data_IF_198867354431
#
_entry.id   IF_198867354431
#
_cell.length_a   1.000
_cell.length_b   1.000
_cell.length_c   1.000
_cell.angle_alpha   90.00
_cell.angle_beta   90.00
_cell.angle_gamma   90.00
#
_symmetry.space_group_name_H-M   'P 1'
#
loop_
_entity.id
_entity.type
_entity.pdbx_description
1 polymer ?
#
# COMPACT_ATOMS: atom_id res chain seq x y z
N UNK A 1 -3.36 23.15 10.91
CA UNK A 1 -2.19 21.84 10.75
C UNK A 1 -1.78 21.97 8.80
N UNK A 2 -0.86 22.05 8.68
CA UNK A 2 0.14 22.43 7.00
C UNK A 2 0.24 21.01 6.74
N UNK A 3 -0.22 20.32 5.69
CA UNK A 3 0.34 19.28 5.42
C UNK A 3 1.33 19.98 3.88
N UNK A 4 2.70 18.82 3.98
CA UNK A 4 3.64 19.70 3.31
C UNK A 4 3.89 18.77 2.15
N UNK A 5 2.97 19.18 0.86
CA UNK A 5 3.26 18.29 -0.11
C UNK A 5 4.96 18.42 -0.67
N UNK A 6 5.67 17.96 -1.11
CA UNK A 6 7.04 18.05 -1.71
C UNK A 6 6.44 17.62 -3.01
N UNK A 7 6.57 18.93 -3.75
CA UNK A 7 6.59 18.47 -5.34
C UNK A 7 8.01 18.35 -5.50
N UNK A 8 8.95 17.54 -5.65
CA UNK A 8 10.00 17.12 -6.16
C UNK A 8 9.97 17.92 -8.31
N UNK A 9 10.54 19.21 -8.09
CA UNK A 9 10.60 19.35 -9.41
C UNK A 9 11.79 19.32 -9.76
N UNK A 10 11.67 18.08 -10.98
CA UNK A 10 13.04 18.11 -11.58
C UNK A 10 13.99 19.46 -12.34
N UNK A 11 14.71 19.54 -11.81
CA UNK A 11 15.40 20.64 -13.09
C UNK A 11 16.53 19.80 -13.77
N UNK A 12 16.37 19.70 -15.09
CA UNK A 12 17.14 18.94 -16.16
C UNK A 12 18.09 20.28 -16.42
N UNK A 13 19.36 20.08 -16.59
CA UNK A 13 20.39 20.88 -16.88
C UNK A 13 20.49 20.03 -18.58
N UNK A 14 20.47 20.69 -19.64
CA UNK A 14 20.70 20.28 -21.35
C UNK A 14 22.26 20.01 -21.06
N UNK A 15 22.89 19.67 -21.27
CA UNK A 15 24.31 19.69 -22.44
C UNK A 15 24.21 18.85 -23.70
N UNK A 16 24.72 19.84 -24.60
CA UNK A 16 24.41 19.81 -26.06
C UNK A 16 25.79 18.91 -25.96
N UNK A 17 25.18 17.76 -27.19
CA UNK A 17 26.69 17.10 -27.82
C UNK A 17 26.07 16.05 -28.48
N UNK A 18 26.34 16.66 -30.23
CA UNK A 18 26.26 15.51 -31.52
C UNK A 18 25.74 14.44 -31.87
N UNK A 19 24.77 14.61 -32.96
CA UNK A 19 24.75 13.85 -33.88
C UNK A 19 25.17 12.49 -33.96
N UNK A 20 24.10 11.55 -33.97
CA UNK A 20 24.00 9.74 -34.38
C UNK A 20 22.70 9.12 -34.18
N UNK A 21 21.55 9.32 -34.95
CA UNK A 21 20.20 9.60 -34.41
C UNK A 21 19.80 7.78 -34.53
N UNK A 22 20.02 6.80 -33.44
CA UNK A 22 18.82 5.85 -32.60
C UNK A 22 18.54 6.52 -31.71
N UNK A 23 17.14 6.58 -32.26
CA UNK A 23 15.98 7.25 -31.12
C UNK A 23 15.43 6.50 -30.27
N UNK A 24 16.47 6.77 -29.19
CA UNK A 24 16.07 6.07 -27.82
C UNK A 24 14.62 7.13 -27.42
N UNK A 25 12.95 6.66 -27.63
CA UNK A 25 12.42 6.89 -26.99
C UNK A 25 12.75 6.46 -25.67
N UNK A 26 12.78 7.61 -25.08
CA UNK A 26 12.50 7.76 -23.70
C UNK A 26 10.87 7.65 -23.45
N UNK A 27 10.83 6.59 -22.94
CA UNK A 27 9.04 6.75 -22.40
C UNK A 27 9.13 7.60 -21.65
N UNK A 28 7.45 8.47 -21.58
CA UNK A 28 7.82 9.23 -20.54
C UNK A 28 7.41 7.95 -19.11
N UNK A 29 8.06 9.08 -18.35
CA UNK A 29 8.05 8.31 -16.36
C UNK A 29 6.48 8.26 -16.36
N UNK A 30 6.10 7.27 -16.14
CA UNK A 30 4.64 7.16 -15.82
C UNK A 30 5.02 7.44 -14.28
N UNK A 31 3.39 8.95 -13.95
CA UNK A 31 3.58 9.44 -12.54
C UNK A 31 3.15 8.47 -11.58
N UNK A 32 3.96 8.29 -10.42
CA UNK A 32 3.46 7.19 -9.40
C UNK A 32 3.34 8.26 -8.32
N UNK A 33 1.80 8.13 -7.94
CA UNK A 33 1.90 9.05 -6.65
C UNK A 33 1.76 7.86 -5.67
N UNK A 34 2.19 8.15 -4.19
CA UNK A 34 2.44 7.22 -3.02
C UNK A 34 2.00 7.83 -1.76
N UNK A 35 0.61 7.21 -1.74
CA UNK A 35 -0.07 7.81 -0.15
C UNK A 35 0.67 6.28 0.76
N UNK A 36 0.81 6.50 1.83
CA UNK A 36 1.39 5.40 2.88
C UNK A 36 1.14 6.33 4.46
N UNK A 37 0.18 5.33 5.29
CA UNK A 37 0.56 5.55 6.37
C UNK A 37 0.62 4.87 7.62
N UNK A 38 0.68 5.02 8.35
CA UNK A 38 0.82 3.95 9.58
C UNK A 38 -0.33 3.87 10.41
N UNK A 39 -1.09 2.47 9.74
CA UNK A 39 -2.55 2.13 10.22
C UNK A 39 -2.57 1.01 11.42
N UNK A 40 -3.76 1.04 12.64
CA UNK A 40 -4.03 0.36 13.68
C UNK A 40 -4.86 -0.17 13.88
N UNK A 41 -5.27 -1.70 13.88
CA UNK A 41 -6.50 -2.16 14.09
C UNK A 41 -5.94 -2.68 15.21
N UNK A 42 -7.49 -1.93 16.40
CA UNK A 42 -7.66 -2.86 17.29
C UNK A 42 -8.96 -3.76 17.49
N UNK A 43 -9.09 -5.13 17.86
CA UNK A 43 -9.74 -5.86 17.43
C UNK A 43 -10.59 -6.10 19.09
N UNK A 44 -11.23 -5.24 18.79
CA UNK A 44 -12.63 -5.22 19.89
C UNK A 44 -13.89 -5.27 19.39
N UNK A 45 -14.99 -6.30 19.99
CA UNK A 45 -14.41 -6.96 20.80
C UNK A 45 -13.39 -8.44 20.53
N UNK A 46 -12.62 -9.26 21.31
CA UNK A 46 -11.67 -10.06 20.54
C UNK A 46 -12.60 -11.04 20.07
N UNK A 47 -12.31 -11.62 19.03
CA UNK A 47 -12.50 -12.66 18.85
C UNK A 47 -11.58 -14.16 18.16
N UNK A 48 -10.91 -14.48 18.82
CA UNK A 48 -9.67 -15.22 18.54
C UNK A 48 -8.71 -14.19 17.91
N UNK A 49 -8.60 -15.33 16.95
CA UNK A 49 -7.09 -14.69 15.73
C UNK A 49 -7.81 -13.58 14.92
N UNK A 50 -8.97 -13.89 14.51
CA UNK A 50 -9.29 -12.73 14.01
C UNK A 50 -9.90 -11.65 14.05
N UNK A 51 -9.37 -10.79 13.31
CA UNK A 51 -9.09 -8.87 13.88
C UNK A 51 -10.89 -8.37 13.05
N UNK A 52 -11.63 -8.13 13.62
CA UNK A 52 -12.54 -6.96 12.76
C UNK A 52 -12.34 -5.80 12.34
N UNK A 53 -11.44 -5.25 13.16
CA UNK A 53 -11.06 -3.71 12.22
C UNK A 53 -10.12 -4.61 11.23
N UNK A 54 -10.17 -3.04 10.23
CA UNK A 54 -10.04 -2.85 8.90
C UNK A 54 -9.25 -1.00 9.16
N UNK A 55 -8.35 -0.98 9.47
CA UNK A 55 -8.28 0.64 9.09
C UNK A 55 -7.50 0.81 7.33
N UNK A 56 -8.04 1.88 7.01
CA UNK A 56 -7.76 2.52 5.36
C UNK A 56 -7.27 3.41 5.40
N UNK A 57 -6.53 3.58 3.89
CA UNK A 57 -5.85 4.46 3.94
C UNK A 57 -6.75 5.43 2.79
N UNK A 58 -7.09 6.72 2.32
CA UNK A 58 -7.76 7.18 1.17
C UNK A 58 -6.51 7.87 0.07
N UNK A 59 -7.18 7.58 -0.96
CA UNK A 59 -6.35 8.69 -2.09
C UNK A 59 -7.19 8.71 -3.32
N UNK A 60 -7.03 9.34 -4.10
CA UNK A 60 -7.43 9.77 -5.16
C UNK A 60 -6.62 8.86 -6.69
N UNK A 61 -7.79 8.26 -7.16
CA UNK A 61 -7.27 8.06 -8.67
C UNK A 61 -8.42 8.15 -9.83
N UNK A 62 -7.87 8.32 -11.44
CA UNK A 62 -8.90 8.35 -12.30
C UNK A 62 -9.28 6.41 -12.74
N UNK A 63 -9.80 6.63 -13.43
CA UNK A 63 -10.89 4.86 -13.49
C UNK A 63 -9.31 4.32 -14.38
N UNK A 64 -9.00 2.77 -14.42
CA UNK A 64 -8.33 1.88 -14.89
C UNK A 64 -6.82 2.56 -14.25
N UNK A 65 -6.50 2.94 -13.26
CA UNK A 65 -5.39 3.74 -12.65
C UNK A 65 -5.00 2.31 -11.82
N UNK A 66 -3.51 1.92 -12.18
CA UNK A 66 -2.88 0.54 -11.63
C UNK A 66 -2.80 0.77 -9.81
N UNK A 67 -2.92 0.12 -8.86
CA UNK A 67 -2.83 0.11 -7.76
C UNK A 67 -1.85 -1.06 -7.18
N UNK A 68 -1.00 -0.41 -6.94
CA UNK A 68 -0.11 -1.64 -6.14
C UNK A 68 -0.32 -1.48 -4.65
N UNK A 69 -0.75 -2.26 -4.13
CA UNK A 69 -1.38 -2.56 -1.88
C UNK A 69 0.31 -2.78 -1.73
N UNK A 70 1.03 -2.14 -0.52
CA UNK A 70 1.90 -2.81 0.37
C UNK A 70 1.63 -2.74 1.62
N UNK A 71 1.95 -3.39 2.72
CA UNK A 71 1.48 -3.78 4.07
C UNK A 71 2.80 -4.25 4.65
N UNK A 72 3.40 -3.07 5.60
CA UNK A 72 4.67 -3.58 6.23
C UNK A 72 4.36 -3.76 7.72
N UNK A 73 4.46 -5.14 8.32
CA UNK A 73 4.24 -5.02 9.54
C UNK A 73 4.98 -4.46 10.84
N UNK A 74 4.82 -3.84 11.74
CA UNK A 74 5.40 -3.04 13.05
C UNK A 74 6.51 -4.17 12.97
N UNK A 75 7.63 -3.58 13.26
CA UNK A 75 9.12 -4.19 13.85
C UNK A 75 8.78 -4.72 14.77
N UNK A 76 8.12 -4.20 15.81
CA UNK A 76 7.97 -4.48 17.29
C UNK A 76 6.61 -5.29 17.61
N UNK A 77 6.33 -6.25 16.37
CA UNK A 77 5.21 -7.14 16.85
C UNK A 77 5.85 -8.27 17.08
N UNK A 78 5.57 -8.69 18.13
CA UNK A 78 5.55 -10.09 18.84
C UNK A 78 5.52 -11.65 18.08
N UNK A 79 4.52 -11.41 17.10
CA UNK A 79 3.78 -12.40 16.30
C UNK A 79 4.09 -12.44 14.81
N UNK A 80 3.44 -13.41 14.08
CA UNK A 80 3.45 -13.45 12.45
C UNK A 80 1.72 -13.17 12.82
N UNK A 81 1.43 -12.13 11.30
CA UNK A 81 0.10 -11.94 11.07
C UNK A 81 -0.17 -12.42 9.48
N UNK A 82 -1.35 -12.84 9.16
CA UNK A 82 -1.83 -12.73 7.92
C UNK A 82 -2.70 -11.76 7.04
N UNK A 83 -2.31 -10.84 6.72
CA UNK A 83 -2.69 -9.90 5.95
C UNK A 83 -3.90 -9.98 4.82
N UNK A 84 -4.87 -9.54 5.24
CA UNK A 84 -5.84 -9.14 3.68
C UNK A 84 -6.19 -8.09 3.02
N UNK A 85 -5.58 -7.73 1.75
CA UNK A 85 -5.39 -6.44 1.11
C UNK A 85 -7.29 -5.80 0.65
N UNK A 86 -7.28 -4.85 0.70
CA UNK A 86 -8.76 -5.01 0.29
C UNK A 86 -8.97 -3.03 -0.30
N UNK A 87 -9.28 -3.62 -1.69
CA UNK A 87 -9.56 -1.70 -2.35
C UNK A 87 -11.37 -1.54 -2.50
N UNK A 88 -12.00 -0.49 -1.83
CA UNK A 88 -13.23 -0.39 -1.89
C UNK A 88 -14.04 -1.38 -1.52
N UNK A 89 -13.43 -2.05 -0.13
CA UNK A 89 -13.96 -3.44 0.43
C UNK A 89 -14.00 -4.55 -0.39
N UNK A 90 -13.41 -4.68 -1.56
CA UNK A 90 -13.25 -5.96 -1.97
C UNK A 90 -11.83 -6.60 -2.00
N UNK A 91 -11.21 -7.48 -1.23
CA UNK A 91 -10.39 -8.78 -1.54
C UNK A 91 -9.67 -8.78 -3.03
N UNK A 92 -8.19 -8.26 -2.97
CA UNK A 92 -7.64 -7.84 -4.27
C UNK A 92 -6.50 -8.94 -4.20
N UNK A 93 -6.21 -9.73 -2.89
CA UNK A 93 -5.52 -10.65 -3.16
C UNK A 93 -5.56 -11.81 -2.32
N UNK A 94 -5.04 -12.76 -2.80
CA UNK A 94 -4.64 -14.21 -1.69
C UNK A 94 -4.26 -13.56 -0.20
N UNK A 95 -4.62 -14.18 0.75
CA UNK A 95 -4.03 -13.57 1.94
C UNK A 95 -2.50 -14.17 2.14
N UNK A 96 -1.64 -13.59 2.78
CA UNK A 96 -0.13 -13.37 3.22
C UNK A 96 -0.16 -13.06 4.48
N UNK A 97 1.24 -14.00 5.02
CA UNK A 97 1.86 -13.68 6.07
C UNK A 97 3.07 -12.78 6.15
N UNK A 98 2.65 -11.88 7.26
CA UNK A 98 3.32 -10.54 7.40
C UNK A 98 4.04 -10.91 8.59
N UNK A 99 5.71 -11.27 8.98
CA UNK A 99 6.05 -11.55 10.13
C UNK A 99 6.32 -10.08 10.64
N UNK A 100 6.90 -9.21 11.59
CA UNK A 100 7.51 -8.74 11.92
C UNK A 100 8.32 -7.72 11.69
N UNK A 101 8.22 -6.25 10.82
CA UNK A 101 9.08 -6.04 10.03
C UNK A 101 9.44 -5.83 8.59
N UNK A 102 8.27 -7.53 8.02
CA UNK A 102 8.42 -7.57 7.14
C UNK A 102 7.24 -6.91 6.32
N UNK A 103 7.76 -6.77 4.95
CA UNK A 103 7.16 -6.05 3.80
C UNK A 103 5.94 -7.26 2.62
N UNK A 104 4.94 -6.90 2.60
CA UNK A 104 4.11 -7.79 1.70
C UNK A 104 3.18 -6.91 0.70
N UNK A 105 3.30 -7.30 -0.14
CA UNK A 105 2.65 -6.83 -1.49
C UNK A 105 1.39 -7.51 -2.29
N UNK A 106 0.64 -6.81 -2.43
CA UNK A 106 -0.24 -7.68 -3.48
C UNK A 106 -0.34 -7.67 -4.91
N UNK A 107 -0.74 -8.23 -5.70
CA UNK A 107 -0.82 -8.30 -7.20
C UNK A 107 -1.47 -7.05 -7.51
N UNK A 108 -1.49 -6.41 -8.73
CA UNK A 108 -1.76 -5.24 -9.33
C UNK A 108 -3.16 -5.35 -9.26
N UNK A 109 -3.57 -4.35 -8.62
CA UNK A 109 -5.15 -4.17 -8.86
C UNK A 109 -5.46 -2.53 -9.42
N UNK A 110 -6.91 -2.53 -9.89
CA UNK A 110 -7.37 -1.56 -10.84
C UNK A 110 -8.96 -0.79 -10.32
N UNK A 111 -8.54 0.26 -10.38
CA UNK A 111 -9.72 1.25 -10.05
C UNK A 111 -10.61 1.29 -11.05
N UNK A 112 -12.34 0.91 -10.63
CA UNK A 112 -13.05 1.28 -11.42
C UNK A 112 -13.92 2.26 -11.92
N UNK A 113 -13.61 3.20 -11.13
CA UNK A 113 -14.05 4.42 -10.90
C UNK A 113 -13.05 5.44 -10.96
N UNK A 114 -13.43 6.79 -11.08
CA UNK A 114 -12.41 8.04 -10.78
C UNK A 114 -12.69 8.44 -9.56
N UNK A 115 -11.79 9.07 -9.23
CA UNK A 115 -12.44 10.15 -7.54
C UNK A 115 -11.63 9.12 -6.62
N UNK A 116 -11.81 9.35 -4.95
CA UNK A 116 -11.36 8.58 -3.97
C UNK A 116 -11.50 6.96 -3.77
N UNK A 117 -10.60 6.40 -3.41
CA UNK A 117 -10.80 5.10 -3.00
C UNK A 117 -10.18 4.85 -1.49
N UNK A 118 -10.56 3.46 -1.29
CA UNK A 118 -9.84 3.50 -0.09
C UNK A 118 -8.81 1.69 0.06
N UNK A 119 -8.22 2.12 0.19
CA UNK A 119 -6.96 0.73 0.65
C UNK A 119 -7.13 0.69 1.77
N UNK A 120 -7.57 -0.45 2.24
CA UNK A 120 -7.51 -1.02 3.63
C UNK A 120 -7.27 -2.35 3.99
N UNK A 121 -6.84 -2.54 5.33
CA UNK A 121 -5.85 -3.96 5.47
C UNK A 121 -6.46 -4.61 6.81
N UNK A 122 -6.78 -6.15 6.30
CA UNK A 122 -6.95 -6.66 7.71
C UNK A 122 -6.08 -7.47 8.30
N UNK A 123 -6.37 -8.33 9.52
CA UNK A 123 -5.45 -9.44 9.70
C UNK A 123 -6.14 -10.10 10.79
N UNK A 124 -5.79 -11.41 10.21
CA UNK A 124 -5.82 -12.67 11.23
C UNK A 124 -4.59 -12.79 12.31
N UNK A 125 -4.26 -13.28 13.20
CA UNK A 125 -2.77 -13.57 13.93
C UNK A 125 -2.78 -14.53 14.26
N UNK A 126 -1.42 -15.37 13.82
CA UNK A 126 -0.60 -16.61 13.94
C UNK A 126 -0.18 -16.84 15.51
N UNK A 127 -0.70 -17.83 15.65
CA UNK A 127 -0.15 -18.42 17.12
C UNK A 127 1.36 -18.09 17.39
N UNK A 128 2.06 -17.60 18.29
CA UNK A 128 3.88 -17.73 18.15
C UNK A 128 4.15 -16.26 18.57
N UNK A 129 5.35 -17.00 19.40
CA UNK A 129 5.91 -15.43 20.28
C UNK A 129 4.59 -14.98 21.64
N UNK A 130 4.12 -13.78 21.66
CA UNK A 130 3.07 -13.11 22.83
C UNK A 130 1.62 -13.48 22.42
N UNK A 131 1.45 -14.23 20.96
CA UNK A 131 0.07 -14.37 20.55
C UNK A 131 0.23 -15.80 20.80
N UNK A 132 -0.96 -16.27 22.29
CA UNK A 132 -1.41 -17.39 22.48
C UNK A 132 -2.74 -18.23 22.14
N UNK A 133 -2.97 -17.19 21.52
CA UNK A 133 -4.54 -17.53 20.46
C UNK A 133 -5.64 -16.28 20.85
N UNK A 134 -5.31 -15.11 21.33
CA UNK A 134 -6.04 -13.88 20.72
C UNK A 134 -5.28 -13.07 20.29
N UNK A 135 -5.50 -12.30 18.99
CA UNK A 135 -4.93 -11.05 18.23
C UNK A 135 -6.05 -10.08 18.87
N UNK A 136 -4.94 -8.81 19.91
CA UNK A 136 -5.54 -8.18 19.99
C UNK A 136 -5.79 -6.67 19.65
N UNK A 137 -4.50 -6.55 18.79
CA UNK A 137 -4.64 -5.48 18.09
C UNK A 137 -3.54 -5.88 17.13
N UNK A 138 -3.16 -4.67 15.47
CA UNK A 138 -2.07 -5.78 14.72
C UNK A 138 -2.11 -3.93 14.28
N UNK A 139 -0.98 -3.48 13.98
CA UNK A 139 -0.47 -2.20 13.11
C UNK A 139 0.79 -2.11 12.19
N UNK A 140 0.88 -1.59 11.51
CA UNK A 140 2.36 -1.58 10.55
C UNK A 140 2.11 -0.38 9.49
N UNK A 141 2.49 -0.10 8.39
CA UNK A 141 2.57 1.00 7.63
C UNK A 141 1.64 0.08 6.36
N UNK A 142 0.66 0.94 5.55
CA UNK A 142 0.25 0.49 4.54
C UNK A 142 0.68 1.56 3.46
N UNK A 143 0.21 1.13 2.39
CA UNK A 143 0.93 1.94 1.10
C UNK A 143 0.26 1.80 -0.32
N UNK A 144 -0.21 2.90 -0.94
CA UNK A 144 -0.66 2.56 -2.09
C UNK A 144 -0.29 2.99 -3.05
N UNK A 145 0.67 2.80 -4.26
CA UNK A 145 1.31 3.11 -4.91
C UNK A 145 0.54 3.23 -6.46
N UNK A 146 -0.04 4.35 -6.48
CA UNK A 146 -1.06 4.38 -7.86
C UNK A 146 -0.20 4.91 -9.05
N UNK A 147 -0.36 4.16 -10.09
CA UNK A 147 0.30 4.47 -11.14
C UNK A 147 -0.32 5.09 -12.54
N UNK A 148 -0.53 6.13 -12.85
CA UNK A 148 -0.92 6.55 -13.87
C UNK A 148 -0.84 5.81 -15.35
N UNK A 149 -1.35 5.06 -15.39
CA UNK A 149 -1.41 4.72 -17.12
C UNK A 149 -1.75 5.64 -18.09
N UNK A 150 -0.66 6.40 -18.63
CA UNK A 150 -0.73 7.63 -19.39
C UNK A 150 -1.42 6.87 -20.43
N UNK A 151 -2.50 7.32 -20.97
CA UNK A 151 -2.99 7.25 -22.55
C UNK A 151 -2.36 8.40 -23.30
#
# INVERSE_FOLDING_TARGET
MFVSTRRCGGVAMALIGSIGTAGIALAPAAAADVVEEYVRGYCSPPNGQDCNARPSIHFDAHIAEKVLASFTNDANGCSDIVVRFYLDGRQIAAPAIARPGSTVTAPPAYTKTAGGHDLSVGATGVKGGCNVGTLEAFGGTLSANVIELRQ
#
